data_IF_522212813438
#
_entry.id   IF_522212813438
#
_cell.length_a   1.000
_cell.length_b   1.000
_cell.length_c   1.000
_cell.angle_alpha   90.00
_cell.angle_beta   90.00
_cell.angle_gamma   90.00
#
_symmetry.space_group_name_H-M   'P 1'
#
loop_
_entity.id
_entity.type
_entity.pdbx_description
1 polymer ?
#
# COMPACT_ATOMS: atom_id res chain seq x y z
N UNK A 1 6.52 -49.13 -59.85
CA UNK A 1 5.87 -47.28 -60.27
C UNK A 1 5.34 -46.92 -58.34
N UNK A 2 5.72 -46.81 -57.42
CA UNK A 2 5.48 -46.07 -56.00
C UNK A 2 4.45 -44.45 -56.39
N UNK A 3 3.38 -44.59 -56.32
CA UNK A 3 2.69 -43.16 -56.29
C UNK A 3 2.67 -42.96 -55.16
N UNK A 4 3.42 -41.45 -54.61
CA UNK A 4 3.46 -40.87 -53.25
C UNK A 4 1.92 -40.46 -53.25
N UNK A 5 1.05 -40.48 -52.66
CA UNK A 5 -0.01 -39.64 -52.05
C UNK A 5 0.12 -37.72 -52.37
N UNK A 6 -0.16 -37.20 -53.17
CA UNK A 6 -0.18 -35.73 -52.95
C UNK A 6 -0.92 -35.14 -51.65
N UNK A 7 0.03 -34.94 -50.97
CA UNK A 7 -1.00 -34.44 -49.52
C UNK A 7 -1.40 -32.71 -50.20
N UNK A 8 -2.71 -33.21 -49.95
CA UNK A 8 -3.02 -31.96 -49.93
C UNK A 8 -2.71 -30.66 -48.82
N UNK A 9 -2.07 -29.60 -49.52
CA UNK A 9 -1.76 -28.18 -48.86
C UNK A 9 -3.01 -27.87 -48.71
N UNK A 10 -3.56 -28.04 -47.42
CA UNK A 10 -4.90 -27.19 -46.98
C UNK A 10 -4.36 -25.74 -46.94
N UNK A 11 -4.93 -25.08 -47.75
CA UNK A 11 -4.94 -23.56 -47.62
C UNK A 11 -5.87 -22.96 -46.77
N UNK A 12 -5.05 -21.46 -46.08
CA UNK A 12 -5.50 -21.48 -44.65
C UNK A 12 -7.08 -20.37 -45.15
N UNK A 13 -8.01 -20.65 -44.75
CA UNK A 13 -9.42 -20.34 -45.12
C UNK A 13 -9.82 -18.90 -44.42
N UNK A 14 -10.28 -17.89 -45.04
CA UNK A 14 -10.22 -16.36 -44.84
C UNK A 14 -11.39 -16.56 -43.50
N UNK A 15 -11.94 -17.73 -42.91
CA UNK A 15 -12.35 -17.83 -41.27
C UNK A 15 -11.36 -18.18 -40.81
N UNK A 16 -10.40 -19.05 -40.86
CA UNK A 16 -9.51 -19.46 -39.84
C UNK A 16 -8.85 -17.95 -39.50
N UNK A 17 -8.16 -17.12 -40.75
CA UNK A 17 -7.57 -16.23 -40.02
C UNK A 17 -8.43 -15.13 -39.47
N UNK A 18 -9.43 -14.66 -39.54
CA UNK A 18 -10.58 -14.12 -38.45
C UNK A 18 -11.10 -14.76 -37.79
N UNK A 19 -10.67 -15.68 -37.38
CA UNK A 19 -10.87 -16.66 -36.05
C UNK A 19 -9.41 -16.30 -34.83
N UNK A 20 -8.40 -16.75 -35.67
CA UNK A 20 -7.32 -15.88 -35.53
C UNK A 20 -6.76 -14.81 -34.49
N UNK A 21 -7.35 -13.82 -35.59
CA UNK A 21 -7.29 -12.25 -35.34
C UNK A 21 -8.20 -12.24 -34.02
N UNK A 22 -9.67 -12.42 -33.96
CA UNK A 22 -10.37 -12.62 -32.82
C UNK A 22 -9.76 -12.91 -31.75
N UNK A 23 -9.27 -14.13 -31.84
CA UNK A 23 -8.45 -14.82 -30.19
C UNK A 23 -7.63 -13.87 -29.93
N UNK A 24 -7.09 -13.26 -31.08
CA UNK A 24 -5.50 -12.35 -30.55
C UNK A 24 -6.17 -10.95 -29.81
N UNK A 25 -7.18 -10.50 -30.41
CA UNK A 25 -7.50 -9.50 -29.79
C UNK A 25 -8.35 -9.15 -28.76
N UNK A 26 -8.80 -11.02 -28.21
CA UNK A 26 -9.60 -10.61 -26.99
C UNK A 26 -8.36 -11.03 -26.34
N UNK A 27 -7.04 -11.52 -26.53
CA UNK A 27 -5.87 -11.71 -25.56
C UNK A 27 -5.23 -10.31 -25.04
N UNK A 28 -5.21 -9.67 -26.45
CA UNK A 28 -4.33 -8.42 -26.44
C UNK A 28 -5.25 -7.24 -25.43
N UNK A 29 -6.81 -7.36 -25.39
CA UNK A 29 -7.69 -6.78 -24.84
C UNK A 29 -7.46 -7.17 -23.36
N UNK A 30 -7.43 -8.80 -22.84
CA UNK A 30 -6.98 -9.23 -21.71
C UNK A 30 -6.04 -8.17 -21.23
N UNK A 31 -5.09 -8.35 -21.94
CA UNK A 31 -3.45 -8.20 -21.18
C UNK A 31 -3.79 -6.85 -20.73
N UNK A 32 -4.19 -5.91 -21.39
CA UNK A 32 -3.98 -4.65 -21.32
C UNK A 32 -4.95 -4.28 -20.23
N UNK A 33 -6.17 -5.00 -20.06
CA UNK A 33 -6.91 -5.29 -18.54
C UNK A 33 -5.97 -5.36 -17.77
N UNK A 34 -5.12 -6.40 -17.44
CA UNK A 34 -4.41 -6.95 -16.45
C UNK A 34 -3.12 -5.95 -16.16
N UNK A 35 -2.94 -5.47 -17.05
CA UNK A 35 -1.71 -4.23 -17.14
C UNK A 35 -2.40 -2.92 -16.28
N UNK A 36 -3.40 -2.67 -16.10
CA UNK A 36 -4.13 -1.24 -16.11
C UNK A 36 -4.19 -1.88 -14.57
N UNK A 37 -4.91 -3.37 -14.24
CA UNK A 37 -5.19 -3.42 -12.46
C UNK A 37 -4.14 -3.48 -11.80
N UNK A 38 -3.21 -3.93 -12.28
CA UNK A 38 -1.85 -3.96 -11.69
C UNK A 38 -1.19 -2.65 -11.39
N UNK A 39 -1.24 -2.08 -12.33
CA UNK A 39 -0.49 -0.22 -12.24
C UNK A 39 -1.59 0.50 -11.28
N UNK A 40 -2.89 0.57 -11.06
CA UNK A 40 -3.60 0.99 -10.45
C UNK A 40 -3.33 0.59 -8.68
N UNK A 41 -2.97 -1.13 -8.67
CA UNK A 41 -2.76 -1.39 -7.25
C UNK A 41 -1.29 -0.79 -7.04
N UNK A 42 -0.36 -0.92 -7.68
CA UNK A 42 0.98 0.07 -7.04
C UNK A 42 0.88 1.19 -6.40
N UNK A 43 0.07 2.35 -7.36
CA UNK A 43 -0.32 3.49 -6.27
C UNK A 43 -0.76 3.23 -4.78
N UNK A 44 -2.04 2.74 -4.81
CA UNK A 44 -2.24 2.41 -3.26
C UNK A 44 -1.08 1.57 -2.56
N UNK A 45 -0.51 1.14 -2.96
CA UNK A 45 0.42 0.46 -2.03
C UNK A 45 1.74 1.38 -1.62
N UNK A 46 1.96 1.96 -2.97
CA UNK A 46 3.20 2.70 -2.45
C UNK A 46 2.48 3.92 -1.71
N UNK A 47 0.93 4.80 -1.53
CA UNK A 47 0.75 5.33 -0.36
C UNK A 47 0.31 4.90 0.97
N UNK A 48 0.32 3.27 1.00
CA UNK A 48 0.15 2.80 2.32
C UNK A 48 2.05 2.68 2.87
N UNK A 49 2.85 2.45 1.94
CA UNK A 49 3.96 2.37 2.02
C UNK A 49 4.64 3.57 2.84
N UNK A 50 4.52 4.62 2.03
CA UNK A 50 4.59 6.38 2.61
C UNK A 50 4.21 6.70 4.00
N UNK A 51 2.57 6.21 4.08
CA UNK A 51 2.10 6.46 5.54
C UNK A 51 2.39 5.34 6.32
N UNK A 52 3.11 3.70 6.19
CA UNK A 52 3.66 3.70 6.96
C UNK A 52 5.53 4.19 7.93
N UNK A 53 5.77 4.58 6.54
CA UNK A 53 7.07 5.52 7.19
C UNK A 53 6.97 6.75 7.76
N UNK A 54 5.90 7.68 7.82
CA UNK A 54 5.28 8.67 8.95
C UNK A 54 4.41 7.73 9.88
N UNK A 55 4.10 6.97 9.83
CA UNK A 55 3.61 6.64 11.43
C UNK A 55 4.47 6.14 11.83
N UNK A 56 5.94 5.13 11.32
CA UNK A 56 7.31 4.88 12.02
C UNK A 56 7.97 6.01 12.53
N UNK A 57 7.94 7.07 11.25
CA UNK A 57 8.81 8.52 12.04
C UNK A 57 8.03 9.61 13.30
N UNK A 58 6.63 9.46 13.50
CA UNK A 58 5.92 10.09 14.81
C UNK A 58 6.17 8.86 15.99
N UNK A 59 6.16 7.96 15.63
CA UNK A 59 6.56 6.65 16.92
C UNK A 59 7.52 6.75 17.36
N UNK A 60 8.96 7.03 16.53
CA UNK A 60 10.64 7.01 17.19
C UNK A 60 10.52 8.40 17.67
N UNK A 61 9.37 9.64 17.40
CA UNK A 61 9.40 11.03 17.92
C UNK A 61 9.32 10.84 19.32
N UNK A 62 7.87 10.35 19.67
CA UNK A 62 6.75 10.22 20.93
C UNK A 62 7.92 8.81 21.50
N UNK A 63 8.90 8.05 21.61
CA UNK A 63 9.79 7.51 21.65
C UNK A 63 10.92 8.46 21.97
N UNK A 64 11.52 9.45 21.46
CA UNK A 64 12.68 10.44 21.87
C UNK A 64 12.19 11.30 22.68
N UNK A 65 10.86 11.94 22.46
CA UNK A 65 10.37 12.92 23.60
C UNK A 65 10.83 12.17 25.11
N UNK A 66 10.44 11.21 25.17
CA UNK A 66 10.59 11.01 26.84
C UNK A 66 9.71 11.24 27.95
N UNK A 67 8.36 12.15 27.28
CA UNK A 67 7.24 12.58 28.42
C UNK A 67 6.38 12.16 27.37
N UNK A 68 5.57 11.50 27.99
CA UNK A 68 4.27 11.04 27.20
C UNK A 68 2.99 11.68 27.86
N UNK A 69 2.18 12.59 27.21
CA UNK A 69 1.11 12.87 28.01
C UNK A 69 -0.41 12.29 27.52
N UNK A 70 -1.13 11.77 27.84
CA UNK A 70 -2.72 11.69 27.44
C UNK A 70 -3.01 12.33 26.79
N UNK A 71 -4.20 11.58 25.59
CA UNK A 71 -4.76 12.42 24.70
C UNK A 71 -4.72 12.08 23.59
N UNK A 72 -5.40 12.73 22.71
CA UNK A 72 -5.65 12.71 21.00
C UNK A 72 -4.95 13.79 20.42
N UNK A 73 -4.03 13.97 19.56
CA UNK A 73 -3.42 14.98 18.89
C UNK A 73 -3.29 14.43 17.46
N UNK A 74 -3.79 15.70 16.33
CA UNK A 74 -3.77 15.32 15.15
C UNK A 74 -2.82 16.47 14.77
N UNK A 75 -1.53 15.88 13.63
CA UNK A 75 -0.65 16.58 13.50
C UNK A 75 -0.43 16.29 11.67
N UNK A 76 0.40 17.37 11.18
CA UNK A 76 0.60 17.17 9.43
C UNK A 76 1.47 16.23 9.73
N UNK A 77 1.70 15.33 8.82
CA UNK A 77 2.64 14.44 8.29
C UNK A 77 2.72 13.84 7.32
N UNK A 78 3.07 14.56 6.17
CA UNK A 78 3.22 14.79 4.77
C UNK A 78 4.65 13.93 4.69
N UNK A 79 4.46 13.40 3.20
CA UNK A 79 5.47 11.99 2.96
C UNK A 79 5.83 13.08 1.29
N UNK A 80 6.78 13.82 1.29
CA UNK A 80 7.04 14.03 0.16
C UNK A 80 5.88 15.15 -0.50
N UNK A 81 5.29 14.59 -1.83
CA UNK A 81 3.67 15.12 -2.56
C UNK A 81 2.62 14.46 -1.45
N UNK A 82 2.51 13.34 -0.72
CA UNK A 82 1.59 13.04 0.00
C UNK A 82 1.23 13.66 1.40
N UNK A 83 -0.15 14.49 0.93
CA UNK A 83 -0.70 15.54 2.15
C UNK A 83 -1.58 14.15 3.47
N UNK A 84 -0.81 13.98 4.59
CA UNK A 84 -1.55 13.08 5.58
C UNK A 84 -1.53 13.64 7.05
N UNK A 85 -2.29 13.08 7.80
CA UNK A 85 -2.71 13.92 8.76
C UNK A 85 -2.47 12.64 9.48
N UNK A 86 -1.63 12.54 11.16
CA UNK A 86 -1.23 11.76 11.70
C UNK A 86 -2.49 11.75 13.44
N UNK A 87 -2.83 10.89 13.35
CA UNK A 87 -3.57 10.92 14.32
C UNK A 87 -3.41 10.36 16.14
N UNK A 88 -2.68 10.83 16.80
CA UNK A 88 -1.83 10.55 18.03
C UNK A 88 -2.89 10.23 18.98
N UNK A 89 -2.77 8.51 19.66
CA UNK A 89 -3.89 8.72 20.88
C UNK A 89 -2.90 8.21 21.76
N UNK A 90 -2.90 8.43 22.94
CA UNK A 90 -2.17 8.51 24.03
C UNK A 90 -3.13 7.81 25.23
N UNK A 91 -2.76 6.81 25.47
CA UNK A 91 -3.54 6.11 26.92
C UNK A 91 -2.39 5.66 28.07
N UNK A 92 -2.46 6.33 29.41
CA UNK A 92 -2.06 5.31 30.27
C UNK A 92 -2.50 3.84 30.30
N UNK A 93 -1.78 2.67 30.58
CA UNK A 93 -2.58 1.55 30.94
C UNK A 93 -1.53 0.84 32.09
N UNK A 94 -1.63 1.05 33.19
CA UNK A 94 -0.67 1.18 34.39
C UNK A 94 0.55 1.66 34.06
N UNK A 95 1.56 0.96 34.47
CA UNK A 95 3.55 1.16 34.04
C UNK A 95 3.51 1.16 32.57
N UNK A 96 2.37 1.33 31.81
CA UNK A 96 2.99 1.32 30.10
C UNK A 96 1.88 2.63 29.88
N UNK A 97 2.09 3.37 28.51
CA UNK A 97 1.56 3.69 27.64
C UNK A 97 1.66 3.17 26.22
N UNK A 98 -0.12 3.25 25.75
CA UNK A 98 -0.40 2.37 24.83
C UNK A 98 -0.14 3.76 23.60
N UNK A 99 0.23 3.66 22.77
CA UNK A 99 0.25 5.18 21.41
C UNK A 99 -0.38 4.08 20.44
N UNK A 100 -1.70 4.57 20.06
CA UNK A 100 -2.10 4.32 18.69
C UNK A 100 -1.78 5.54 17.59
N UNK A 101 -1.08 5.31 16.96
CA UNK A 101 -1.11 6.20 15.27
C UNK A 101 -1.81 5.90 14.26
N UNK A 102 -3.14 6.77 14.00
CA UNK A 102 -3.55 5.93 12.11
C UNK A 102 -2.68 7.47 11.31
N UNK A 103 -2.80 6.93 10.49
CA UNK A 103 -2.19 8.06 9.23
C UNK A 103 -3.56 8.41 8.49
N UNK A 104 -3.83 9.10 7.97
CA UNK A 104 -5.03 9.66 7.39
C UNK A 104 -4.62 10.57 5.97
N UNK A 105 -5.13 9.64 4.58
CA UNK A 105 -5.00 11.26 3.44
C UNK A 105 -5.99 12.48 3.89
N UNK A 106 -5.09 13.61 3.76
CA UNK A 106 -5.70 14.71 3.84
C UNK A 106 -6.84 15.21 3.03
N UNK A 107 -6.51 14.58 1.63
CA UNK A 107 -6.98 15.44 0.44
C UNK A 107 -8.32 14.26 0.31
N UNK A 108 -8.18 12.98 1.03
CA UNK A 108 -9.10 12.13 0.60
C UNK A 108 -9.77 11.36 2.50
N UNK A 109 -11.03 11.21 2.48
CA UNK A 109 -12.30 10.93 3.13
C UNK A 109 -12.03 9.12 3.32
N UNK A 110 -11.32 8.83 4.51
CA UNK A 110 -11.29 6.98 4.06
C UNK A 110 -10.82 6.62 5.31
N UNK A 111 -10.54 5.04 5.19
CA UNK A 111 -9.97 4.71 6.28
C UNK A 111 -8.73 4.80 6.45
N UNK A 112 -7.75 5.09 7.48
CA UNK A 112 -6.38 5.13 7.93
C UNK A 112 -5.40 4.29 6.58
N UNK A 113 -4.73 4.98 6.23
CA UNK A 113 -3.55 4.53 5.03
C UNK A 113 -3.00 3.09 6.06
N UNK A 114 -2.92 3.74 7.06
CA UNK A 114 -1.16 2.82 8.14
C UNK A 114 -2.03 3.30 9.55
N UNK A 115 -1.72 1.70 10.23
CA UNK A 115 -2.27 1.87 11.90
C UNK A 115 -0.90 1.33 12.62
N UNK A 116 -0.63 1.87 13.57
CA UNK A 116 0.46 1.28 14.46
C UNK A 116 -0.26 1.58 16.06
N UNK A 117 0.47 0.51 16.54
CA UNK A 117 0.17 0.14 18.12
C UNK A 117 1.05 0.19 18.83
N UNK A 118 1.78 1.18 19.47
CA UNK A 118 3.24 0.61 20.89
C UNK A 118 2.74 0.59 22.15
N UNK A 119 3.63 0.15 23.13
CA UNK A 119 3.67 0.32 24.27
C UNK A 119 5.00 0.42 24.42
N UNK A 120 5.24 1.57 25.59
CA UNK A 120 5.91 2.42 25.81
C UNK A 120 6.39 2.59 27.42
N UNK A 121 7.12 2.45 27.91
CA UNK A 121 7.27 1.78 29.75
C UNK A 121 7.05 3.78 29.92
N UNK A 122 6.49 3.74 30.70
CA UNK A 122 6.18 4.82 31.97
C UNK A 122 7.91 5.36 32.35
N UNK A 123 8.41 6.64 31.71
CA UNK A 123 9.73 6.89 32.36
C UNK A 123 10.12 7.02 33.70
N UNK A 124 10.61 6.32 34.60
CA UNK A 124 11.11 6.34 35.65
C UNK A 124 11.77 7.49 35.95
N UNK A 125 11.35 8.51 37.12
CA UNK A 125 11.45 9.59 37.39
C UNK A 125 12.87 9.68 37.91
N UNK A 126 13.89 8.01 37.77
CA UNK A 126 14.97 8.31 38.66
C UNK A 126 16.45 7.44 37.27
N UNK A 127 15.86 7.38 36.30
CA UNK A 127 16.89 6.87 34.92
C UNK A 127 17.47 7.90 34.12
N UNK A 128 17.68 9.31 34.16
CA UNK A 128 18.35 10.39 33.95
C UNK A 128 19.74 10.68 34.78
N UNK A 129 20.58 9.23 34.22
CA UNK A 129 22.26 9.41 34.84
C UNK A 129 22.75 10.63 33.28
N UNK A 130 23.69 11.46 33.28
CA UNK A 130 24.25 12.26 32.71
C UNK A 130 25.05 12.16 32.12
#
# INVERSE_FOLDING_TARGET
>A
MTRFPRRHVAGFTLVEVLVALAIVAVAMSAAVRAAGVATQGSGLLRDRSLALLAARSELAEVQLQGRLRGGREVRDCDQGRLRLACVREVTRDGELFSVRLEVHPRDAEGPPLARLNARLPVPDAGAVRP
#
